data_IF_061180206408
#
_entry.id   IF_061180206408
#
_cell.length_a   1.000
_cell.length_b   1.000
_cell.length_c   1.000
_cell.angle_alpha   90.00
_cell.angle_beta   90.00
_cell.angle_gamma   90.00
#
_symmetry.space_group_name_H-M   'P 1'
#
loop_
_entity.id
_entity.type
_entity.pdbx_description
1 polymer ?
#
# COMPACT_ATOMS: atom_id res chain seq x y z
N UNK A 1 -15.92 3.94 -30.42
CA UNK A 1 -16.39 3.99 -28.91
C UNK A 1 -15.81 5.29 -28.49
N UNK A 2 -16.56 6.29 -28.05
CA UNK A 2 -16.20 7.83 -27.64
C UNK A 2 -16.43 7.15 -26.07
N UNK A 3 -15.23 7.09 -25.56
CA UNK A 3 -15.30 7.47 -23.78
C UNK A 3 -15.87 8.50 -23.39
N UNK A 4 -17.37 8.69 -22.15
CA UNK A 4 -17.82 9.81 -21.64
C UNK A 4 -16.98 10.69 -21.08
N UNK A 5 -16.82 11.66 -21.07
CA UNK A 5 -15.72 12.56 -20.36
C UNK A 5 -15.72 12.50 -18.92
N UNK A 6 -15.27 12.43 -17.76
CA UNK A 6 -15.05 12.56 -16.63
C UNK A 6 -15.46 13.95 -15.83
N UNK A 7 -16.79 13.57 -15.19
CA UNK A 7 -17.57 14.87 -14.49
C UNK A 7 -17.20 15.33 -13.58
N UNK A 8 -17.09 14.35 -12.36
CA UNK A 8 -16.51 14.54 -10.89
C UNK A 8 -15.73 14.81 -10.54
N UNK A 9 -15.44 15.76 -9.13
CA UNK A 9 -14.15 16.24 -8.56
C UNK A 9 -13.57 15.18 -8.53
N UNK A 10 -11.62 15.76 -8.43
CA UNK A 10 -10.90 14.96 -7.89
C UNK A 10 -10.66 15.06 -6.50
N UNK A 11 -11.19 16.10 -6.17
CA UNK A 11 -11.07 16.30 -4.39
C UNK A 11 -12.72 15.32 -3.74
N UNK A 12 -13.12 14.72 -4.11
CA UNK A 12 -14.29 14.43 -3.88
C UNK A 12 -13.97 13.11 -2.25
N UNK A 13 -14.51 13.84 -1.55
CA UNK A 13 -14.54 12.42 -0.12
C UNK A 13 -15.64 11.60 -0.32
N UNK A 14 -16.04 10.74 -0.42
CA UNK A 14 -17.03 9.82 -0.15
C UNK A 14 -16.88 9.48 1.77
N UNK A 15 -18.49 9.75 1.91
CA UNK A 15 -17.91 9.14 3.59
C UNK A 15 -17.64 7.18 3.65
N UNK A 16 -17.04 7.37 5.00
CA UNK A 16 -16.71 5.93 4.93
C UNK A 16 -17.96 5.24 5.34
N UNK A 17 -18.70 3.69 4.82
CA UNK A 17 -19.41 3.46 5.30
C UNK A 17 -19.95 3.23 7.17
N UNK A 18 -21.27 2.95 7.39
CA UNK A 18 -21.57 3.20 8.70
C UNK A 18 -20.98 1.49 9.41
N UNK A 19 -21.32 0.64 8.64
CA UNK A 19 -20.74 -0.59 8.73
C UNK A 19 -18.82 -1.15 9.43
N UNK A 20 -17.97 -0.40 8.11
CA UNK A 20 -16.44 -0.49 8.55
C UNK A 20 -16.90 0.74 9.62
N UNK A 21 -17.30 1.73 10.01
CA UNK A 21 -17.03 2.41 11.03
C UNK A 21 -17.09 1.62 12.36
N UNK A 22 -18.36 0.71 12.51
CA UNK A 22 -18.73 -0.12 13.42
C UNK A 22 -17.42 -1.03 13.57
N UNK A 23 -17.17 -1.61 12.48
CA UNK A 23 -15.91 -3.09 12.84
C UNK A 23 -14.71 -2.20 13.26
N UNK A 24 -14.16 -0.46 12.74
CA UNK A 24 -13.50 0.07 13.73
C UNK A 24 -13.69 0.28 15.08
N UNK A 25 -14.81 0.52 15.10
CA UNK A 25 -14.85 0.73 16.76
C UNK A 25 -14.86 -0.52 17.93
N UNK A 26 -15.28 -1.47 16.91
CA UNK A 26 -15.08 -2.87 18.26
C UNK A 26 -13.31 -3.27 17.82
N UNK A 27 -12.57 -3.44 16.86
CA UNK A 27 -11.68 -3.36 16.81
C UNK A 27 -10.91 -2.43 18.26
N UNK A 28 -11.24 -1.15 18.18
CA UNK A 28 -10.34 0.11 19.26
C UNK A 28 -10.94 -1.04 20.64
N UNK A 29 -12.28 -0.95 20.81
CA UNK A 29 -12.72 -1.25 21.86
C UNK A 29 -12.08 -2.51 22.46
N UNK A 30 -11.68 -3.65 21.78
CA UNK A 30 -11.02 -4.92 21.76
C UNK A 30 -9.34 -4.46 22.60
N UNK A 31 -8.70 -3.44 22.31
CA UNK A 31 -7.92 -3.06 22.99
C UNK A 31 -6.27 -3.74 21.71
N UNK A 32 -6.89 -4.86 20.55
CA UNK A 32 -6.38 -5.68 20.12
C UNK A 32 -5.91 -5.01 18.63
N UNK A 33 -4.99 -3.58 19.24
CA UNK A 33 -4.54 -2.96 17.62
C UNK A 33 -3.30 -3.36 17.13
N UNK A 34 -2.66 -4.35 17.62
CA UNK A 34 -1.40 -5.25 16.59
C UNK A 34 -1.68 -6.42 15.88
N UNK A 35 -1.24 -6.52 14.66
CA UNK A 35 -1.61 -7.88 13.78
C UNK A 35 -1.27 -9.06 14.79
N UNK A 36 -0.57 -9.17 15.35
CA UNK A 36 -0.11 -10.47 16.30
C UNK A 36 -0.85 -10.66 17.88
N UNK A 37 -1.61 -9.52 17.69
CA UNK A 37 -2.69 -10.05 19.35
C UNK A 37 -3.78 -9.87 19.27
N UNK A 38 -3.88 -11.45 18.67
CA UNK A 38 -4.99 -12.31 18.62
C UNK A 38 -5.32 -13.57 19.40
N UNK A 39 -6.53 -13.70 19.71
CA UNK A 39 -6.16 -14.92 20.44
C UNK A 39 -6.25 -16.00 19.40
N UNK A 40 -6.04 -17.47 20.38
CA UNK A 40 -5.88 -18.85 19.50
C UNK A 40 -7.08 -18.59 18.68
N UNK A 41 -6.26 -19.18 17.21
CA UNK A 41 -7.25 -19.60 16.01
C UNK A 41 -8.37 -18.24 15.65
N UNK A 42 -8.16 -16.73 16.39
CA UNK A 42 -8.44 -15.97 15.48
C UNK A 42 -7.66 -15.47 14.42
N UNK A 43 -8.27 -14.75 13.19
CA UNK A 43 -7.29 -14.34 12.79
C UNK A 43 -7.35 -12.51 12.59
N UNK A 44 -6.21 -12.13 12.30
CA UNK A 44 -6.22 -10.63 13.07
C UNK A 44 -7.22 -9.92 11.77
N UNK A 45 -7.83 -8.88 11.94
CA UNK A 45 -8.24 -7.55 10.90
C UNK A 45 -7.48 -7.52 9.61
N UNK A 46 -6.30 -7.66 9.71
CA UNK A 46 -4.69 -6.95 9.07
C UNK A 46 -4.33 -8.10 8.29
N UNK A 47 -4.24 -9.19 8.67
CA UNK A 47 -4.54 -11.11 7.96
C UNK A 47 -5.29 -10.97 7.30
N UNK A 48 -6.71 -10.91 7.60
CA UNK A 48 -8.25 -10.83 6.57
C UNK A 48 -7.91 -9.75 5.46
N UNK A 49 -7.33 -8.99 5.58
CA UNK A 49 -7.37 -7.96 4.44
C UNK A 49 -6.35 -8.52 3.40
N UNK A 50 -4.97 -8.82 4.24
CA UNK A 50 -4.18 -9.44 3.22
C UNK A 50 -4.73 -10.45 2.51
N UNK A 51 -5.29 -11.23 3.00
CA UNK A 51 -6.44 -12.58 2.20
C UNK A 51 -7.15 -12.16 1.36
N UNK A 52 -7.86 -10.91 1.69
CA UNK A 52 -8.73 -10.67 0.67
C UNK A 52 -8.44 -9.81 -0.72
N UNK A 53 -7.38 -8.60 -0.04
CA UNK A 53 -6.38 -8.44 -1.68
C UNK A 53 -5.92 -9.38 -2.34
N UNK A 54 -5.27 -10.70 -1.78
CA UNK A 54 -4.46 -11.05 -2.47
C UNK A 54 -5.62 -12.12 -3.50
N UNK A 55 -6.73 -12.56 -2.69
CA UNK A 55 -7.67 -13.46 -3.81
C UNK A 55 -8.65 -12.55 -4.80
N UNK A 56 -8.54 -11.12 -4.44
CA UNK A 56 -9.10 -9.88 -5.51
C UNK A 56 -7.84 -9.82 -6.56
N UNK A 57 -6.90 -9.79 -6.45
CA UNK A 57 -5.63 -9.49 -7.25
C UNK A 57 -4.76 -10.54 -7.83
N UNK A 58 -5.61 -11.92 -7.51
CA UNK A 58 -5.00 -13.25 -7.81
C UNK A 58 -3.72 -13.49 -7.77
N UNK A 59 -3.13 -12.97 -6.95
CA UNK A 59 -1.87 -12.94 -6.11
C UNK A 59 -2.10 -14.31 -5.23
N UNK A 60 -0.74 -14.95 -4.90
CA UNK A 60 -0.59 -15.76 -3.67
C UNK A 60 -0.63 -15.23 -2.17
N UNK A 61 0.03 -14.07 -2.39
CA UNK A 61 0.33 -13.36 -0.87
C UNK A 61 -0.62 -11.61 -1.16
N UNK A 62 -0.28 -10.89 -0.37
CA UNK A 62 -0.22 -9.59 0.11
C UNK A 62 0.10 -9.24 1.18
N UNK A 63 0.70 -8.21 1.50
CA UNK A 63 0.89 -7.65 2.76
C UNK A 63 0.28 -5.88 2.92
N UNK A 64 -0.27 -5.54 3.86
CA UNK A 64 -0.07 -4.49 4.37
C UNK A 64 0.63 -3.68 4.93
N UNK A 65 0.91 -2.97 4.35
CA UNK A 65 1.64 -1.46 4.91
C UNK A 65 1.81 -0.13 5.17
N UNK A 66 1.99 0.07 6.72
CA UNK A 66 1.60 1.29 7.22
C UNK A 66 1.48 2.86 6.32
N UNK A 67 2.02 2.87 5.21
CA UNK A 67 2.31 3.78 3.95
C UNK A 67 2.90 3.10 2.49
N UNK A 68 2.54 3.23 1.06
CA UNK A 68 3.24 3.48 -0.02
C UNK A 68 4.65 3.46 -0.27
N UNK A 69 5.13 4.38 0.58
CA UNK A 69 6.68 4.21 0.61
C UNK A 69 7.40 3.58 1.49
N UNK A 70 6.70 2.72 2.40
CA UNK A 70 7.14 1.44 3.26
C UNK A 70 6.88 0.69 1.89
N UNK A 71 5.55 0.25 1.59
CA UNK A 71 5.59 -0.71 0.43
C UNK A 71 6.54 -0.88 -0.61
N UNK A 72 7.14 0.58 -1.45
CA UNK A 72 8.05 0.60 -2.25
C UNK A 72 9.42 0.10 -1.66
N UNK A 73 9.28 1.17 -0.51
CA UNK A 73 11.22 -0.19 0.24
C UNK A 73 11.22 -1.63 0.25
N UNK A 74 9.57 -2.13 0.85
CA UNK A 74 9.80 -3.41 0.75
C UNK A 74 10.00 -4.24 -0.34
N UNK A 75 9.15 -3.80 -1.08
CA UNK A 75 9.07 -4.22 -2.38
C UNK A 75 10.51 -3.89 -3.43
N UNK A 76 11.34 -3.13 -3.29
CA UNK A 76 12.68 -3.25 -3.73
C UNK A 76 13.58 -4.10 -2.87
N UNK A 77 13.23 -4.05 -1.81
CA UNK A 77 14.35 -5.23 -1.16
C UNK A 77 14.04 -6.86 -1.04
N UNK A 78 12.49 -6.90 -1.25
CA UNK A 78 12.18 -7.88 -1.63
C UNK A 78 12.56 -8.67 -3.28
N UNK A 79 12.73 -7.33 -3.73
CA UNK A 79 13.74 -8.19 -5.65
C UNK A 79 14.66 -8.38 -5.28
N UNK A 80 15.93 -7.65 -4.02
CA UNK A 80 17.56 -7.72 -4.03
C UNK A 80 17.57 -6.35 -4.72
N UNK A 81 16.88 -5.56 -4.42
CA UNK A 81 17.94 -3.90 -4.57
C UNK A 81 18.51 -3.78 -3.86
N UNK A 82 19.22 -2.62 -3.64
CA UNK A 82 20.39 -2.53 -2.67
C UNK A 82 21.37 -1.68 -3.22
N UNK A 83 22.63 -1.62 -2.22
CA UNK A 83 23.60 -0.64 -2.41
C UNK A 83 24.42 -1.04 -4.30
N UNK A 84 24.70 0.09 -5.35
CA UNK A 84 25.00 -0.28 -6.40
C UNK A 84 23.94 -0.28 -7.54
N UNK A 85 23.01 -0.53 -6.98
CA UNK A 85 22.12 -0.83 -8.00
C UNK A 85 21.31 0.52 -8.63
N UNK A 86 21.06 0.64 -9.76
CA UNK A 86 19.83 1.78 -9.80
C UNK A 86 18.65 1.49 -10.09
N UNK A 87 17.73 2.29 -10.20
CA UNK A 87 16.44 2.11 -10.11
C UNK A 87 16.08 3.39 -10.53
N UNK A 88 15.27 3.17 -12.22
CA UNK A 88 14.84 4.06 -12.90
C UNK A 88 13.33 4.44 -12.35
N UNK A 89 13.12 5.52 -12.76
CA UNK A 89 11.99 6.45 -12.32
C UNK A 89 11.86 7.77 -13.04
N UNK A 90 10.55 8.13 -12.71
CA UNK A 90 9.94 9.87 -13.81
C UNK A 90 9.84 10.78 -12.62
N UNK A 91 10.16 11.82 -13.38
CA UNK A 91 10.43 12.81 -12.28
C UNK A 91 9.40 13.59 -11.93
N UNK A 92 7.91 13.34 -12.75
CA UNK A 92 5.85 13.64 -12.65
C UNK A 92 5.75 12.31 -11.04
N UNK A 93 6.26 12.34 -10.00
CA UNK A 93 6.41 11.48 -8.91
C UNK A 93 6.25 12.10 -7.49
N UNK A 94 5.54 11.54 -6.51
CA UNK A 94 5.99 11.62 -5.50
C UNK A 94 7.19 11.65 -4.50
N UNK A 95 7.40 12.10 -3.56
CA UNK A 95 8.64 12.38 -2.85
C UNK A 95 9.32 10.93 -2.38
N UNK A 96 7.95 10.17 -1.83
CA UNK A 96 8.63 8.75 -1.07
C UNK A 96 8.34 7.87 -2.30
N UNK A 97 8.58 8.26 -3.72
CA UNK A 97 9.24 7.03 -4.21
C UNK A 97 10.76 7.17 -4.56
N UNK A 98 11.25 8.34 -5.03
CA UNK A 98 12.75 8.30 -5.29
C UNK A 98 13.30 8.17 -3.82
N UNK A 99 12.71 8.21 -2.58
CA UNK A 99 12.67 8.27 -1.44
C UNK A 99 13.06 7.23 -0.98
N UNK A 100 12.02 5.77 -1.50
CA UNK A 100 11.94 4.52 -1.41
C UNK A 100 13.39 3.93 -1.94
N UNK A 101 13.62 4.41 -3.16
CA UNK A 101 15.14 3.89 -3.66
C UNK A 101 16.10 4.25 -2.54
N UNK A 102 16.24 5.33 -2.89
CA UNK A 102 17.64 5.99 -1.65
C UNK A 102 17.87 5.27 -0.63
N UNK A 103 16.76 5.26 0.37
CA UNK A 103 16.10 4.68 1.63
C UNK A 103 16.81 2.42 1.70
N UNK A 104 16.85 2.15 0.22
CA UNK A 104 17.28 1.09 0.37
C UNK A 104 19.00 0.91 0.03
N UNK A 105 19.28 2.12 -0.16
CA UNK A 105 21.03 2.02 -1.07
C UNK A 105 20.95 2.52 -2.49
N UNK A 106 20.15 2.33 -3.26
CA UNK A 106 20.13 2.48 -4.79
C UNK A 106 20.09 4.04 -4.99
N UNK A 107 20.65 3.80 -6.27
CA UNK A 107 20.49 5.63 -7.18
C UNK A 107 19.29 5.37 -7.94
N UNK A 108 18.68 6.35 -7.56
CA UNK A 108 17.68 6.87 -8.49
C UNK A 108 17.92 7.94 -9.28
N UNK A 109 17.73 6.94 -10.86
CA UNK A 109 18.01 7.56 -12.09
C UNK A 109 16.72 8.15 -12.78
N UNK A 110 16.85 9.35 -12.94
CA UNK A 110 15.12 10.22 -14.42
C UNK A 110 15.31 9.54 -15.31
N UNK A 111 14.16 8.84 -16.04
CA UNK A 111 13.61 9.04 -16.97
C UNK A 111 12.96 9.74 -17.62
N UNK A 112 12.95 10.33 -19.36
CA UNK A 112 11.94 11.89 -19.19
C UNK A 112 10.38 10.37 -20.08
N UNK A 113 9.43 11.53 -19.87
CA UNK A 113 8.24 11.19 -20.14
C UNK A 113 7.46 12.30 -21.26
N UNK A 114 7.02 11.80 -22.41
CA UNK A 114 6.61 12.53 -23.07
C UNK A 114 5.19 12.71 -22.63
#
# INVERSE_FOLDING_TARGET
>A
MTIPPFTRSFTQQEPIPEDAIAAAIEVMRSGRLHRYNTAPGEESQVAALEREVAAWQGSAYALACASGGAALRMALRAAGIGTDDVVLTNAFTLAPVPGAIVAVGARAVLVEID
#
